data_IF_892324439587
#
_entry.id   IF_892324439587
#
_cell.length_a   1.000
_cell.length_b   1.000
_cell.length_c   1.000
_cell.angle_alpha   90.00
_cell.angle_beta   90.00
_cell.angle_gamma   90.00
#
_symmetry.space_group_name_H-M   'P 1'
#
loop_
_entity.id
_entity.type
_entity.pdbx_description
1 polymer ?
#
# COMPACT_ATOMS: atom_id res chain seq x y z
N UNK A 1 -17.56 -23.00 28.32
CA UNK A 1 -17.54 -21.70 28.59
C UNK A 1 -15.92 -21.15 28.23
N UNK A 2 -15.90 -20.37 26.72
CA UNK A 2 -14.86 -19.89 25.92
C UNK A 2 -14.13 -18.75 26.27
N UNK A 3 -13.00 -18.97 26.51
CA UNK A 3 -12.12 -17.66 27.06
C UNK A 3 -11.48 -17.42 26.02
N UNK A 4 -12.50 -15.76 25.87
CA UNK A 4 -11.96 -15.04 24.42
C UNK A 4 -10.15 -14.99 24.61
N UNK A 5 -9.20 -14.95 23.66
CA UNK A 5 -8.33 -14.28 23.88
C UNK A 5 -8.14 -12.93 23.40
N UNK A 6 -8.26 -12.07 24.55
CA UNK A 6 -8.03 -10.66 24.60
C UNK A 6 -6.75 -10.53 24.09
N UNK A 7 -6.56 -9.73 23.57
CA UNK A 7 -5.32 -8.53 22.89
C UNK A 7 -4.72 -8.43 23.76
N UNK A 8 -3.41 -9.06 24.71
CA UNK A 8 -2.31 -8.66 25.81
C UNK A 8 -2.89 -7.09 26.08
N UNK A 9 -2.93 -6.27 26.93
CA UNK A 9 -3.32 -4.89 27.18
C UNK A 9 -2.02 -4.38 26.72
N UNK A 10 -0.79 -4.91 26.87
CA UNK A 10 0.73 -4.15 26.43
C UNK A 10 0.58 -3.95 25.09
N UNK A 11 0.10 -5.29 24.42
CA UNK A 11 0.22 -4.91 22.85
C UNK A 11 -0.80 -4.46 22.15
N UNK A 12 -1.85 -3.83 22.98
CA UNK A 12 -2.66 -2.65 22.63
C UNK A 12 -2.61 -1.73 22.80
N UNK A 13 -2.33 -1.12 23.84
CA UNK A 13 -0.87 0.05 24.49
C UNK A 13 -0.24 0.48 23.30
N UNK A 14 0.65 -0.84 22.53
CA UNK A 14 1.57 -0.29 21.14
C UNK A 14 0.83 0.18 19.84
N UNK A 15 -0.32 -1.02 19.75
CA UNK A 15 -0.99 -0.40 18.72
C UNK A 15 -1.19 0.59 18.98
N UNK A 16 -1.96 1.14 19.70
CA UNK A 16 -3.06 2.54 20.32
C UNK A 16 -1.99 3.54 20.04
N UNK A 17 -0.72 3.57 20.34
CA UNK A 17 0.35 4.82 19.96
C UNK A 17 1.38 4.78 18.79
N UNK A 18 0.43 3.81 17.69
CA UNK A 18 0.41 4.12 16.31
C UNK A 18 -0.48 5.16 15.82
N UNK A 19 -1.27 5.08 16.67
CA UNK A 19 -2.57 5.62 15.93
C UNK A 19 -1.86 7.55 15.19
N UNK A 20 -1.13 8.12 15.84
CA UNK A 20 -1.28 9.15 15.49
C UNK A 20 -0.32 9.67 14.23
N UNK A 21 0.58 8.43 14.45
CA UNK A 21 1.57 8.63 12.86
C UNK A 21 0.59 8.51 11.64
N UNK A 22 -0.56 7.46 11.60
CA UNK A 22 -1.40 7.88 10.51
C UNK A 22 -2.10 9.55 10.38
N UNK A 23 -2.05 10.13 10.97
CA UNK A 23 -2.60 11.28 10.96
C UNK A 23 -4.02 11.25 10.87
N UNK A 24 -4.80 11.97 9.77
CA UNK A 24 -6.28 12.10 9.76
C UNK A 24 -6.75 10.20 9.32
N UNK A 25 -5.84 9.60 9.28
CA UNK A 25 -6.40 8.33 8.87
C UNK A 25 -7.50 8.21 7.75
N UNK A 26 -7.03 8.85 6.90
CA UNK A 26 -8.29 9.06 5.37
C UNK A 26 -8.35 7.71 4.66
N UNK A 27 -9.79 7.38 4.38
CA UNK A 27 -9.71 6.33 3.52
C UNK A 27 -10.70 6.38 2.69
N UNK A 28 -10.26 6.00 1.43
CA UNK A 28 -10.75 6.03 0.38
C UNK A 28 -12.06 5.20 0.24
N UNK A 29 -12.21 4.24 0.92
CA UNK A 29 -13.76 3.42 1.22
C UNK A 29 -15.05 4.33 0.95
N UNK A 30 -15.96 4.21 0.02
CA UNK A 30 -16.90 5.01 -0.16
C UNK A 30 -17.71 4.81 1.37
N UNK A 31 -18.27 5.81 1.88
CA UNK A 31 -19.06 6.19 3.00
C UNK A 31 -18.33 5.92 4.44
N UNK A 32 -17.01 5.97 3.79
CA UNK A 32 -16.10 6.05 5.50
C UNK A 32 -14.60 6.45 5.54
N UNK A 33 -14.97 7.56 6.37
CA UNK A 33 -14.29 9.09 6.15
C UNK A 33 -12.71 8.50 6.37
N UNK A 34 -12.47 7.66 7.70
CA UNK A 34 -11.49 7.21 8.19
C UNK A 34 -11.23 5.51 8.07
N UNK A 35 -10.10 5.38 7.89
CA UNK A 35 -9.33 3.99 7.82
C UNK A 35 -9.36 3.51 9.52
N UNK A 36 -10.03 2.12 9.94
CA UNK A 36 -9.84 1.71 11.22
C UNK A 36 -8.60 2.31 11.90
N UNK A 37 -8.46 2.23 13.32
CA UNK A 37 -7.27 2.72 13.99
C UNK A 37 -6.74 1.15 14.32
N UNK A 38 -5.13 0.87 14.58
CA UNK A 38 -4.56 -0.12 14.54
C UNK A 38 -5.12 -1.26 15.48
N UNK A 39 -5.50 -0.90 16.37
CA UNK A 39 -6.04 -1.66 17.75
C UNK A 39 -7.41 -2.17 16.64
N UNK A 40 -7.83 -1.66 16.21
CA UNK A 40 -9.46 -1.77 15.68
C UNK A 40 -9.32 -2.97 14.46
N UNK A 41 -8.36 -2.69 13.84
CA UNK A 41 -8.17 -3.27 12.73
C UNK A 41 -7.42 -4.94 13.12
N UNK A 42 -6.46 -5.00 13.94
CA UNK A 42 -6.26 -6.33 14.91
C UNK A 42 -7.70 -7.02 15.27
N UNK A 43 -8.38 -6.35 16.16
CA UNK A 43 -9.11 -6.82 16.80
C UNK A 43 -10.17 -7.12 15.90
N UNK A 44 -10.33 -6.67 14.61
CA UNK A 44 -11.22 -7.17 13.65
C UNK A 44 -10.57 -8.82 12.65
N UNK A 45 -9.68 -8.45 12.35
CA UNK A 45 -9.17 -9.78 11.81
C UNK A 45 -8.27 -10.82 13.00
N UNK A 46 -8.67 -10.80 14.00
CA UNK A 46 -8.43 -11.81 14.89
C UNK A 46 -9.34 -12.11 15.71
N UNK A 47 -10.52 -12.39 15.65
CA UNK A 47 -11.98 -12.34 16.14
C UNK A 47 -12.36 -13.98 15.95
N UNK A 48 -11.65 -14.43 17.64
CA UNK A 48 -11.96 -15.83 17.57
C UNK A 48 -10.43 -16.84 17.77
N UNK A 49 -9.64 -15.93 17.42
CA UNK A 49 -7.99 -16.56 17.84
C UNK A 49 -7.65 -17.08 18.56
N UNK A 50 -7.16 -18.09 19.23
CA UNK A 50 -6.45 -18.55 20.26
C UNK A 50 -4.93 -18.61 20.39
N UNK A 51 -4.40 -18.56 19.18
CA UNK A 51 -3.15 -18.47 19.13
C UNK A 51 -2.35 -16.83 19.53
N UNK A 52 -1.54 -17.38 20.83
CA UNK A 52 -0.76 -15.56 21.42
C UNK A 52 0.21 -16.01 20.44
N UNK A 53 1.03 -16.50 20.28
CA UNK A 53 2.37 -16.45 19.49
C UNK A 53 2.03 -15.58 18.11
N UNK A 54 0.84 -15.93 17.30
CA UNK A 54 0.81 -16.01 16.00
C UNK A 54 0.60 -14.48 16.23
N UNK A 55 -0.56 -14.12 16.95
CA UNK A 55 -1.03 -13.00 17.66
C UNK A 55 -0.25 -11.96 17.81
N UNK A 56 0.92 -12.30 18.79
CA UNK A 56 1.72 -11.20 19.06
C UNK A 56 2.55 -11.09 17.92
N UNK A 57 2.98 -12.08 17.06
CA UNK A 57 3.78 -11.88 15.49
C UNK A 57 2.81 -10.82 14.85
N UNK A 58 1.78 -10.64 14.79
CA UNK A 58 0.66 -10.29 13.77
C UNK A 58 0.65 -8.66 14.35
N UNK A 59 0.31 -8.85 15.76
CA UNK A 59 0.75 -7.00 16.10
C UNK A 59 2.46 -6.02 15.62
N UNK A 60 2.78 -7.16 16.07
CA UNK A 60 4.48 -6.58 15.92
C UNK A 60 4.72 -6.34 14.36
N UNK A 61 4.36 -6.94 13.45
CA UNK A 61 4.70 -7.05 12.21
C UNK A 61 3.92 -6.30 11.63
N UNK A 62 2.63 -5.31 12.08
CA UNK A 62 1.60 -4.37 11.75
C UNK A 62 1.71 -2.88 12.12
N UNK A 63 2.38 -3.33 13.03
CA UNK A 63 3.48 -1.98 13.85
C UNK A 63 4.82 -1.53 13.13
N UNK A 64 5.57 -2.97 12.65
CA UNK A 64 6.62 -2.15 11.69
C UNK A 64 6.41 -2.10 10.15
N UNK A 65 5.00 -2.36 9.56
CA UNK A 65 4.40 -1.98 8.76
C UNK A 65 3.98 -0.47 8.57
N UNK A 66 3.49 -0.46 9.48
CA UNK A 66 2.97 1.26 9.74
C UNK A 66 3.73 2.19 9.98
N UNK A 67 4.70 2.04 10.78
CA UNK A 67 6.33 2.70 10.69
C UNK A 67 7.13 2.80 9.81
N UNK A 68 7.46 1.83 9.02
CA UNK A 68 7.55 1.63 7.62
C UNK A 68 7.07 2.84 6.81
N UNK A 69 6.03 2.39 6.59
CA UNK A 69 4.98 3.25 5.54
C UNK A 69 5.41 4.99 6.25
N UNK A 70 4.84 5.16 7.31
CA UNK A 70 5.31 6.69 7.88
C UNK A 70 6.25 7.03 7.80
N UNK A 71 7.87 6.34 7.69
CA UNK A 71 8.77 6.85 7.67
C UNK A 71 9.11 7.35 5.87
N UNK A 72 8.83 6.43 5.49
CA UNK A 72 8.88 6.32 4.05
C UNK A 72 8.51 6.73 3.15
N UNK A 73 6.98 7.67 3.28
CA UNK A 73 6.19 8.28 2.77
C UNK A 73 5.44 8.94 3.71
N UNK A 74 6.18 10.20 4.04
CA UNK A 74 5.61 11.14 5.28
C UNK A 74 4.07 11.79 4.92
N UNK A 75 3.86 11.95 3.54
CA UNK A 75 2.79 12.23 2.63
C UNK A 75 1.53 11.31 2.31
N UNK A 76 2.05 10.30 2.60
CA UNK A 76 1.09 9.01 2.93
C UNK A 76 -0.36 9.70 2.87
N UNK A 77 -1.67 9.56 2.25
CA UNK A 77 -2.59 9.81 2.58
C UNK A 77 -3.64 9.43 3.28
N UNK A 78 -3.74 7.70 2.90
CA UNK A 78 -4.70 6.79 3.02
C UNK A 78 -4.41 5.79 3.22
N UNK A 79 -4.83 5.02 4.70
CA UNK A 79 -4.57 4.25 5.61
C UNK A 79 -5.52 2.70 5.09
N UNK A 80 -6.08 2.73 4.20
CA UNK A 80 -6.63 1.20 4.28
C UNK A 80 -6.46 0.10 4.22
N UNK A 81 -5.35 -0.63 5.12
CA UNK A 81 -4.48 -1.86 5.09
C UNK A 81 -4.92 -2.54 5.27
N UNK A 82 -6.83 -2.75 5.40
CA UNK A 82 -7.40 -4.02 6.13
C UNK A 82 -6.95 -5.28 4.81
N UNK A 83 -7.02 -4.55 3.81
CA UNK A 83 -6.41 -5.98 3.15
C UNK A 83 -5.14 -6.53 3.30
N UNK A 84 -4.32 -5.79 3.68
CA UNK A 84 -3.54 -6.02 3.90
C UNK A 84 -2.42 -6.62 4.80
N UNK A 85 -3.01 -6.29 5.80
CA UNK A 85 -3.02 -6.50 7.14
C UNK A 85 -4.01 -8.65 7.24
N UNK A 86 -4.89 -8.92 6.53
CA UNK A 86 -5.76 -9.46 5.93
C UNK A 86 -4.64 -11.06 5.47
N UNK A 87 -4.07 -10.61 4.71
CA UNK A 87 -3.27 -11.06 3.67
C UNK A 87 -1.72 -11.49 4.87
N UNK A 88 -1.31 -10.55 5.86
CA UNK A 88 -0.36 -11.37 6.68
C UNK A 88 -0.97 -12.05 7.68
N UNK A 89 -2.25 -11.89 8.22
CA UNK A 89 -2.55 -12.78 9.29
C UNK A 89 -2.37 -13.89 8.27
N UNK A 90 -3.58 -14.25 7.11
CA UNK A 90 -3.21 -15.35 6.59
C UNK A 90 -1.92 -16.28 6.06
N UNK A 91 -0.99 -15.80 6.04
CA UNK A 91 0.73 -15.71 6.05
C UNK A 91 0.59 -17.29 7.29
N UNK A 92 0.08 -17.40 7.95
CA UNK A 92 -0.35 -18.41 8.97
C UNK A 92 0.67 -18.06 10.17
N UNK A 93 1.82 -18.82 10.13
CA UNK A 93 2.62 -18.82 11.55
C UNK A 93 3.07 -17.95 11.72
N UNK A 94 3.59 -17.77 13.00
CA UNK A 94 4.48 -16.34 13.48
C UNK A 94 5.38 -16.05 12.48
N UNK A 95 6.72 -17.34 11.98
CA UNK A 95 7.65 -16.72 10.86
C UNK A 95 7.04 -16.53 10.04
N UNK A 96 6.21 -16.91 9.49
CA UNK A 96 5.41 -16.66 7.88
C UNK A 96 4.77 -14.94 7.70
N UNK A 97 4.40 -14.92 9.15
CA UNK A 97 3.80 -13.10 9.17
C UNK A 97 5.05 -12.46 9.60
N UNK A 98 5.80 -12.74 10.11
CA UNK A 98 7.47 -11.67 10.25
C UNK A 98 7.73 -11.82 8.72
N UNK A 99 8.35 -13.23 8.22
CA UNK A 99 9.00 -12.83 6.66
C UNK A 99 7.97 -11.94 5.80
N UNK A 100 6.74 -12.06 6.16
CA UNK A 100 5.61 -11.15 5.44
C UNK A 100 6.04 -9.84 5.48
N UNK A 101 6.07 -9.15 6.65
CA UNK A 101 6.21 -7.79 7.36
C UNK A 101 7.59 -7.45 6.52
N UNK A 102 8.76 -8.19 6.82
CA UNK A 102 9.97 -7.53 6.33
C UNK A 102 10.05 -7.70 4.32
N UNK A 103 9.35 -8.16 4.11
CA UNK A 103 9.07 -7.89 2.47
C UNK A 103 8.83 -6.69 2.27
N UNK A 104 7.66 -6.07 2.90
CA UNK A 104 6.38 -4.83 2.79
C UNK A 104 7.74 -3.74 3.76
N UNK A 105 8.21 -4.16 4.32
CA UNK A 105 9.08 -2.99 4.94
C UNK A 105 10.40 -2.70 3.90
N UNK A 106 11.19 -3.76 3.48
CA UNK A 106 11.88 -3.87 2.29
C UNK A 106 11.25 -2.77 1.20
N UNK A 107 10.32 -3.34 0.75
CA UNK A 107 9.65 -2.34 -0.25
C UNK A 107 9.55 -0.99 0.05
N UNK A 108 9.02 -0.32 1.26
CA UNK A 108 8.68 0.73 1.91
C UNK A 108 10.08 1.33 1.84
N UNK A 109 11.49 1.07 2.43
CA UNK A 109 12.40 1.19 2.12
C UNK A 109 13.18 1.59 1.07
N UNK A 110 12.60 0.41 0.13
CA UNK A 110 13.15 1.01 -1.51
C UNK A 110 12.54 1.78 -2.01
N UNK A 111 11.27 2.01 -2.19
CA UNK A 111 10.78 3.01 -2.99
C UNK A 111 10.45 4.17 -2.43
N UNK A 112 10.70 4.42 -0.96
CA UNK A 112 9.96 5.52 -0.47
C UNK A 112 11.07 6.73 -0.39
N UNK A 113 11.14 7.66 0.50
CA UNK A 113 11.77 8.79 0.41
C UNK A 113 13.41 8.88 0.51
N UNK A 114 13.85 8.07 1.17
CA UNK A 114 15.01 7.53 2.02
C UNK A 114 15.99 6.84 0.80
N UNK A 115 14.79 6.35 -0.31
CA UNK A 115 15.41 5.23 -1.71
C UNK A 115 16.22 6.65 -2.87
N UNK A 116 16.80 5.87 -3.43
CA UNK A 116 17.04 7.22 -4.92
C UNK A 116 15.59 6.85 -5.86
N UNK A 117 14.94 6.10 -5.47
CA UNK A 117 13.41 6.82 -6.15
C UNK A 117 12.39 7.42 -5.89
N UNK A 118 12.17 7.74 -4.44
CA UNK A 118 12.04 8.71 -3.56
C UNK A 118 10.02 9.38 -4.09
N UNK A 119 9.34 7.76 -4.38
CA UNK A 119 8.38 7.91 -4.61
C UNK A 119 7.31 8.45 -3.23
N UNK A 120 6.36 9.57 -3.62
CA UNK A 120 6.24 10.08 -2.42
C UNK A 120 4.66 9.33 -1.34
N UNK A 121 4.19 8.30 -2.33
CA UNK A 121 2.58 7.80 -1.88
C UNK A 121 3.54 6.15 -1.85
N UNK A 122 2.76 5.04 -0.76
CA UNK A 122 2.72 4.14 -1.21
C UNK A 122 1.38 3.45 -1.52
N UNK A 123 0.50 4.46 -2.22
CA UNK A 123 -0.70 3.83 -3.04
C UNK A 123 -0.86 3.38 -3.85
N UNK A 124 0.27 3.13 -4.90
CA UNK A 124 0.41 2.29 -5.99
C UNK A 124 0.45 0.70 -6.13
N UNK A 125 1.01 0.95 -4.59
CA UNK A 125 1.33 -0.42 -4.53
C UNK A 125 0.27 -1.02 -3.09
N UNK A 126 -0.28 0.07 -2.38
CA UNK A 126 -1.55 -0.39 -1.61
C UNK A 126 -2.44 -0.83 -2.40
N UNK A 127 -3.23 -0.19 -3.26
CA UNK A 127 -4.11 -0.03 -4.30
C UNK A 127 -3.99 -1.08 -5.57
N UNK A 128 -2.79 -1.58 -5.83
CA UNK A 128 -2.50 -2.71 -6.79
C UNK A 128 -2.54 -2.00 -8.15
N UNK A 129 -2.19 -1.01 -8.38
CA UNK A 129 -2.13 -0.28 -9.78
C UNK A 129 -0.52 -1.26 -10.04
N UNK A 130 0.47 -1.30 -9.40
CA UNK A 130 1.55 -1.77 -9.62
C UNK A 130 1.11 -3.21 -10.25
N UNK A 131 0.90 -4.01 -9.00
CA UNK A 131 0.08 -5.60 -9.39
C UNK A 131 -0.91 -5.57 -10.52
N UNK A 132 -1.68 -4.84 -10.88
CA UNK A 132 -2.74 -5.00 -11.82
C UNK A 132 -1.81 -4.84 -12.96
N UNK A 133 -1.43 -4.04 -13.33
CA UNK A 133 -0.40 -3.78 -14.68
C UNK A 133 0.88 -4.86 -14.87
N UNK A 134 1.63 -5.39 -13.80
CA UNK A 134 2.05 -6.61 -13.86
C UNK A 134 1.26 -7.84 -14.32
N UNK A 135 0.62 -8.08 -13.85
CA UNK A 135 -0.45 -9.20 -14.22
C UNK A 135 -0.78 -8.78 -16.19
N UNK A 136 -1.69 -7.77 -16.03
CA UNK A 136 -2.27 -7.51 -17.41
C UNK A 136 -0.93 -7.66 -18.62
N UNK A 137 0.43 -7.74 -18.14
CA UNK A 137 1.60 -7.92 -18.97
C UNK A 137 1.61 -9.29 -19.60
N UNK A 138 1.43 -10.47 -18.84
CA UNK A 138 1.30 -11.62 -18.88
C UNK A 138 -0.07 -12.37 -17.96
N UNK A 139 -1.39 -12.36 -18.37
CA UNK A 139 -2.51 -13.17 -17.80
C UNK A 139 -2.25 -14.00 -17.26
N UNK A 140 -2.27 -15.06 -18.50
CA UNK A 140 -2.25 -16.39 -18.35
C UNK A 140 -1.26 -17.10 -17.66
N UNK A 141 -0.12 -16.68 -17.43
CA UNK A 141 0.71 -16.62 -16.35
C UNK A 141 0.73 -16.15 -14.91
N UNK A 142 -0.28 -15.22 -14.70
CA UNK A 142 -0.17 -14.49 -13.61
C UNK A 142 -1.61 -14.58 -13.18
N UNK A 143 -2.86 -14.04 -13.42
CA UNK A 143 -3.91 -13.84 -13.02
C UNK A 143 -4.45 -14.65 -11.86
N UNK A 144 -3.72 -15.89 -11.75
CA UNK A 144 -3.73 -16.42 -10.51
C UNK A 144 -2.68 -16.00 -9.08
N UNK A 145 -1.97 -15.32 -9.20
CA UNK A 145 -1.16 -14.22 -8.13
C UNK A 145 -1.87 -13.53 -7.38
N UNK A 146 -1.72 -12.97 -6.13
CA UNK A 146 -2.26 -12.03 -5.43
C UNK A 146 -1.48 -10.99 -5.12
N UNK A 147 -1.99 -9.46 -4.90
CA UNK A 147 -1.28 -8.12 -4.92
C UNK A 147 -0.14 -8.40 -4.18
N UNK A 148 -0.07 -9.34 -2.86
CA UNK A 148 0.57 -9.56 -1.79
C UNK A 148 1.22 -10.79 -1.81
N UNK A 149 1.47 -11.82 -2.81
CA UNK A 149 1.91 -13.12 -2.67
C UNK A 149 3.49 -13.27 -3.05
N UNK A 150 4.05 -14.07 -2.85
CA UNK A 150 5.35 -13.64 -2.54
C UNK A 150 5.87 -14.02 -4.19
N UNK A 151 5.01 -13.98 -5.23
CA UNK A 151 5.65 -14.20 -6.71
C UNK A 151 5.62 -12.56 -7.05
N UNK A 152 4.67 -12.02 -7.20
CA UNK A 152 4.62 -10.06 -6.24
C UNK A 152 5.25 -9.74 -6.23
N UNK A 153 6.03 -9.75 -5.04
CA UNK A 153 7.12 -9.35 -4.26
C UNK A 153 8.43 -10.01 -4.60
N UNK A 154 8.71 -10.37 -5.25
CA UNK A 154 9.93 -10.74 -5.95
C UNK A 154 10.18 -10.14 -7.37
N UNK A 155 8.94 -10.52 -7.97
CA UNK A 155 8.86 -8.77 -8.98
C UNK A 155 9.05 -7.51 -8.36
N UNK A 156 8.70 -7.58 -7.84
CA UNK A 156 8.72 -5.61 -7.00
C UNK A 156 10.28 -5.73 -6.47
N UNK A 157 10.87 -6.18 -5.75
CA UNK A 157 12.51 -6.72 -5.55
C UNK A 157 13.04 -6.51 -6.88
N UNK A 158 13.09 -6.91 -8.83
CA UNK A 158 13.65 -6.82 -9.47
C UNK A 158 13.48 -5.55 -10.33
N UNK A 159 11.74 -5.40 -9.82
CA UNK A 159 11.73 -3.90 -10.48
C UNK A 159 12.35 -2.74 -9.78
N UNK A 160 12.84 -2.69 -8.47
CA UNK A 160 13.28 -1.57 -7.98
C UNK A 160 14.57 -1.43 -8.25
N UNK A 161 14.84 -2.18 -8.52
CA UNK A 161 16.69 -2.52 -9.17
C UNK A 161 16.90 -1.96 -10.43
N UNK A 162 15.93 -2.50 -11.26
CA UNK A 162 15.87 -2.07 -12.83
C UNK A 162 15.20 -0.43 -12.51
N UNK A 163 14.41 0.15 -11.70
CA UNK A 163 14.38 1.31 -11.77
C UNK A 163 15.64 2.02 -11.14
N UNK A 164 16.35 1.72 -10.33
CA UNK A 164 17.34 2.72 -9.27
C UNK A 164 18.64 2.25 -10.31
N UNK A 165 18.92 1.50 -11.90
CA UNK A 165 19.55 1.52 -12.87
C UNK A 165 19.44 2.45 -14.02
N UNK A 166 17.61 2.83 -14.48
CA UNK A 166 17.01 3.76 -14.84
C UNK A 166 17.70 5.52 -14.44
N UNK A 167 17.75 5.24 -13.13
CA UNK A 167 18.17 6.42 -12.75
C UNK A 167 19.68 6.93 -12.48
N UNK A 168 20.31 5.72 -12.43
CA UNK A 168 21.84 5.80 -12.32
C UNK A 168 21.95 6.36 -13.78
N UNK A 169 21.31 5.44 -15.08
CA UNK A 169 21.49 5.96 -16.52
C UNK A 169 21.21 7.85 -17.07
N UNK A 170 20.30 8.05 -16.27
CA UNK A 170 19.38 9.55 -15.81
C UNK A 170 18.23 9.35 -17.29
N UNK A 171 17.53 7.94 -17.41
CA UNK A 171 16.64 7.63 -18.40
C UNK A 171 15.57 8.85 -18.57
N UNK A 172 14.94 9.13 -20.02
CA UNK A 172 13.92 10.61 -20.06
C UNK A 172 12.87 10.25 -18.91
N UNK A 173 12.14 9.36 -19.09
CA UNK A 173 11.63 9.62 -17.78
C UNK A 173 11.92 9.28 -16.19
N UNK A 174 13.06 7.96 -15.83
CA UNK A 174 13.61 8.34 -14.58
C UNK A 174 15.30 8.62 -14.83
N UNK A 175 14.63 10.18 -14.56
CA UNK A 175 15.89 11.02 -14.46
C UNK A 175 16.38 11.44 -13.06
N UNK A 176 17.73 11.41 -12.77
CA UNK A 176 18.06 12.01 -11.56
C UNK A 176 17.14 13.06 -11.17
N UNK A 177 16.77 13.13 -9.55
CA UNK A 177 16.18 14.11 -9.07
C UNK A 177 17.22 15.33 -8.42
N UNK A 178 16.78 16.50 -8.04
CA UNK A 178 17.07 17.61 -8.08
C UNK A 178 16.79 17.93 -6.24
N UNK A 179 17.94 17.68 -5.16
CA UNK A 179 17.24 18.60 -3.93
C UNK A 179 16.19 17.96 -3.20
N UNK A 180 15.53 18.37 -2.96
CA UNK A 180 13.90 17.73 -2.25
C UNK A 180 13.08 17.07 -2.87
N UNK A 181 13.02 17.10 -3.96
CA UNK A 181 11.88 16.59 -4.90
C UNK A 181 11.33 15.02 -4.78
N UNK A 182 10.22 15.25 -4.79
CA UNK A 182 9.68 13.30 -5.18
C UNK A 182 9.61 12.96 -6.69
N UNK A 183 9.65 11.95 -6.88
CA UNK A 183 9.36 11.17 -8.51
C UNK A 183 8.06 10.76 -8.84
N UNK A 184 7.61 11.69 -9.93
CA UNK A 184 6.32 11.61 -9.90
C UNK A 184 6.30 11.12 -12.02
N UNK A 185 6.08 9.57 -11.92
CA UNK A 185 5.96 9.17 -13.53
C UNK A 185 4.98 9.31 -14.04
N UNK A 186 4.01 10.06 -13.34
CA UNK A 186 2.61 10.28 -14.43
C UNK A 186 2.65 11.56 -15.19
N UNK A 187 1.84 11.91 -15.89
CA UNK A 187 1.43 12.83 -16.54
C UNK A 187 0.26 14.09 -16.07
N UNK A 188 0.01 13.47 -14.68
CA UNK A 188 -1.08 14.36 -14.03
C UNK A 188 0.26 14.91 -12.69
N UNK A 189 -0.65 15.63 -11.96
CA UNK A 189 -0.10 16.32 -10.69
C UNK A 189 -0.33 15.40 -9.75
N UNK A 190 0.42 15.05 -8.51
CA UNK A 190 0.36 14.51 -7.49
C UNK A 190 0.97 15.07 -6.26
N UNK A 191 0.22 16.36 -6.22
CA UNK A 191 -0.04 17.09 -4.74
C UNK A 191 -0.95 16.51 -4.07
N UNK A 192 -0.66 16.40 -2.32
CA UNK A 192 -1.87 15.86 -1.50
C UNK A 192 -3.33 16.08 -2.03
N UNK A 193 -3.65 17.54 -2.26
CA UNK A 193 -4.76 17.63 -2.42
C UNK A 193 -5.34 17.14 -3.74
N UNK A 194 -4.73 17.15 -4.55
CA UNK A 194 -5.04 16.32 -5.75
C UNK A 194 -4.56 15.16 -6.17
N UNK A 195 -3.93 14.60 -4.80
CA UNK A 195 -3.85 13.05 -4.82
C UNK A 195 -5.34 12.41 -3.95
N UNK A 196 -5.63 13.10 -3.46
CA UNK A 196 -6.33 12.81 -2.42
C UNK A 196 -8.12 12.74 -3.26
N UNK A 197 -8.22 13.95 -4.19
CA UNK A 197 -9.52 14.41 -4.87
C UNK A 197 -9.60 13.35 -6.17
N UNK A 198 -8.42 12.64 -6.35
CA UNK A 198 -8.48 11.49 -7.61
C UNK A 198 -8.97 10.32 -6.84
N UNK A 199 -7.93 10.00 -6.14
CA UNK A 199 -8.42 8.76 -5.57
C UNK A 199 -9.98 8.32 -4.52
N UNK A 200 -10.43 9.45 -4.32
CA UNK A 200 -12.04 9.41 -4.07
C UNK A 200 -12.60 9.61 -5.07
N UNK A 201 -12.50 9.57 -6.12
CA UNK A 201 -13.77 9.86 -7.19
C UNK A 201 -13.02 8.75 -8.02
N UNK A 202 -11.70 7.93 -7.79
CA UNK A 202 -11.27 6.42 -8.13
C UNK A 202 -12.13 5.74 -7.92
N UNK A 203 -12.03 5.73 -6.09
CA UNK A 203 -12.97 5.03 -5.51
C UNK A 203 -14.38 4.88 -5.90
N UNK A 204 -15.08 5.71 -5.65
CA UNK A 204 -16.45 6.20 -6.44
C UNK A 204 -16.91 5.47 -7.29
N UNK A 205 -16.25 5.66 -8.34
CA UNK A 205 -16.35 4.77 -9.55
C UNK A 205 -15.72 3.68 -10.31
N UNK A 206 -15.30 2.83 -9.09
CA UNK A 206 -15.06 1.90 -9.23
C UNK A 206 -13.63 1.68 -9.56
N UNK A 207 -12.70 2.36 -10.44
CA UNK A 207 -11.56 2.33 -10.61
C UNK A 207 -10.23 2.05 -9.94
N UNK A 208 -10.67 1.42 -8.58
CA UNK A 208 -9.03 1.45 -7.83
C UNK A 208 -8.95 -0.63 -7.74
N UNK A 209 -7.75 -1.10 -8.47
CA UNK A 209 -7.43 -2.28 -8.87
C UNK A 209 -8.17 -3.07 -7.70
N UNK A 210 -7.55 -3.02 -6.62
CA UNK A 210 -7.35 -3.93 -5.14
C UNK A 210 -8.43 -2.73 -4.38
N UNK A 211 -9.33 -3.15 -3.51
CA UNK A 211 -10.58 -2.65 -2.88
C UNK A 211 -9.92 -2.64 -1.50
N UNK A 212 -8.75 -2.29 -0.85
CA UNK A 212 -7.72 -2.38 0.20
C UNK A 212 -8.12 -2.51 1.21
N UNK A 213 -9.57 -1.23 1.60
CA UNK A 213 -10.10 -1.19 2.40
C UNK A 213 -11.48 -2.36 3.04
N UNK A 214 -11.60 -3.57 2.42
CA UNK A 214 -12.17 -4.57 2.33
C UNK A 214 -11.13 -5.89 2.85
N UNK A 215 -11.97 -6.57 3.91
CA UNK A 215 -10.65 -7.43 4.13
C UNK A 215 -10.85 -8.88 3.27
N UNK A 216 -11.71 -8.96 2.35
CA UNK A 216 -11.77 -9.61 1.29
C UNK A 216 -10.87 -9.44 -0.03
N UNK A 217 -10.64 -8.14 0.30
CA UNK A 217 -9.51 -7.86 -0.89
C UNK A 217 -10.34 -7.78 -2.49
N UNK A 218 -11.77 -7.79 -2.39
CA UNK A 218 -11.59 -7.59 -4.01
C UNK A 218 -11.04 -6.78 -4.90
N UNK A 219 -10.57 -7.89 -5.83
CA UNK A 219 -9.17 -7.60 -6.77
C UNK A 219 -9.50 -7.46 -8.63
N UNK A 220 -8.99 -6.75 -9.20
CA UNK A 220 -9.48 -6.55 -10.82
C UNK A 220 -8.08 -6.00 -11.24
N UNK A 221 -8.00 -6.96 -12.36
CA UNK A 221 -6.56 -6.67 -13.32
C UNK A 221 -6.87 -6.68 -14.45
N UNK A 222 -8.02 -6.77 -14.75
CA UNK A 222 -8.88 -6.86 -16.63
C UNK A 222 -8.95 -5.44 -17.19
N UNK A 223 -8.65 -4.60 -15.72
CA UNK A 223 -8.82 -3.08 -17.00
C UNK A 223 -7.46 -2.57 -17.21
N UNK A 224 -7.61 -1.44 -17.78
CA UNK A 224 -6.71 -0.84 -18.13
C UNK A 224 -6.43 0.37 -16.89
N UNK A 225 -6.53 0.05 -15.35
CA UNK A 225 -6.48 0.83 -14.95
C UNK A 225 -5.60 2.34 -14.98
N UNK A 226 -3.81 2.15 -15.64
CA UNK A 226 -3.48 3.23 -15.70
C UNK A 226 -3.91 4.27 -16.67
N UNK A 227 -4.44 3.73 -17.75
CA UNK A 227 -5.27 5.14 -18.60
C UNK A 227 -6.28 5.77 -17.86
N UNK A 228 -7.22 4.77 -16.85
CA UNK A 228 -8.60 5.15 -16.54
C UNK A 228 -7.66 6.49 -15.26
N UNK A 229 -7.29 5.87 -14.99
CA UNK A 229 -6.73 7.16 -13.86
C UNK A 229 -6.39 8.33 -14.53
N UNK A 230 -5.48 8.08 -15.41
CA UNK A 230 -4.69 9.44 -16.32
C UNK A 230 -6.09 10.12 -16.57
N UNK A 231 -6.89 9.57 -17.78
CA UNK A 231 -8.22 10.22 -18.10
C UNK A 231 -8.99 11.00 -17.10
N UNK A 232 -9.31 10.17 -15.90
CA UNK A 232 -9.93 10.66 -14.72
C UNK A 232 -9.23 11.68 -14.17
N UNK A 233 -7.84 12.16 -14.13
CA UNK A 233 -7.06 12.91 -13.64
C UNK A 233 -7.49 14.03 -14.87
N UNK A 234 -6.97 14.02 -16.05
CA UNK A 234 -7.30 14.61 -17.27
C UNK A 234 -8.80 15.36 -17.01
N UNK A 235 -10.02 15.15 -16.72
CA UNK A 235 -11.13 15.52 -16.48
C UNK A 235 -11.16 16.60 -15.14
N UNK A 236 -10.65 15.87 -14.25
CA UNK A 236 -10.03 16.94 -12.90
C UNK A 236 -9.41 17.94 -13.24
N UNK A 237 -8.80 18.02 -14.15
CA UNK A 237 -7.62 19.54 -14.58
C UNK A 237 -6.33 18.91 -14.16
N UNK A 238 -6.04 18.03 -13.47
CA UNK A 238 -4.83 17.89 -13.35
C UNK A 238 -3.88 17.19 -13.60
N UNK A 239 -3.83 17.49 -15.29
CA UNK A 239 -2.69 17.07 -16.26
C UNK A 239 -1.86 17.92 -16.31
N UNK A 240 -0.52 17.52 -16.06
CA UNK A 240 0.95 18.29 -15.94
C UNK A 240 0.60 18.62 -17.90
N UNK A 241 0.60 19.86 -17.65
CA UNK A 241 0.43 20.14 -18.92
C UNK A 241 2.42 19.45 -19.75
N UNK A 242 2.17 19.41 -21.22
CA UNK A 242 3.24 19.08 -21.93
C UNK A 242 4.56 19.99 -21.48
N UNK A 243 5.14 19.38 -20.42
CA UNK A 243 7.06 20.06 -20.20
C UNK A 243 7.54 19.32 -21.44
N UNK A 244 7.90 20.27 -22.39
CA UNK A 244 8.72 19.64 -23.49
C UNK A 244 10.25 20.18 -23.26
#
# INVERSE_FOLDING_TARGET
MTGIPVLPDDARDELARLTPLLGARASVAPGRPCAPTPVALVEQIMDGSEDAERARAFVGALGEVICAVADNFPDNIFWDLDYLACCMWQAGSAPAIGDFSRRVVALCLGFGNKSKLRFRYAHDFLYGYDWARWVMRKPDERAGVGPFDLAFFDYLDGRQQALIELVASNDRKYSQLNGREFRNPFSFIREPREESQLHHLLAQVDLIPLKAWRLDGERRWDLPFTELRAKLAERLGLSRGDRR
#
